data_IF_117750829339
#
_entry.id   IF_117750829339
#
_cell.length_a   1.000
_cell.length_b   1.000
_cell.length_c   1.000
_cell.angle_alpha   90.00
_cell.angle_beta   90.00
_cell.angle_gamma   90.00
#
_symmetry.space_group_name_H-M   'P 1'
#
loop_
_entity.id
_entity.type
_entity.pdbx_description
1 polymer ?
#
# COMPACT_ATOMS: atom_id res chain seq x y z
N UNK A 1 -18.37 -3.56 -61.02
CA UNK A 1 -16.96 -2.60 -59.89
C UNK A 1 -15.75 -3.57 -60.49
N UNK A 2 -14.57 -3.12 -61.00
CA UNK A 2 -13.29 -3.83 -61.87
C UNK A 2 -11.91 -3.74 -61.31
N UNK A 3 -11.11 -5.13 -61.45
CA UNK A 3 -9.72 -4.51 -61.20
C UNK A 3 -9.43 -5.31 -60.19
N UNK A 4 -8.66 -6.42 -60.04
CA UNK A 4 -6.97 -6.63 -59.72
C UNK A 4 -6.11 -6.19 -60.51
N UNK A 5 -4.79 -5.61 -59.94
CA UNK A 5 -3.79 -5.81 -60.65
C UNK A 5 -2.82 -6.37 -60.25
N UNK A 6 -1.82 -6.65 -61.27
CA UNK A 6 -1.03 -7.59 -61.11
C UNK A 6 0.90 -7.14 -60.35
N UNK A 7 1.14 -7.82 -59.85
CA UNK A 7 2.89 -8.59 -60.42
C UNK A 7 3.71 -7.68 -61.12
N UNK A 8 4.81 -7.72 -60.57
CA UNK A 8 6.16 -8.40 -60.69
C UNK A 8 7.15 -8.09 -60.34
N UNK A 9 7.99 -9.00 -59.68
CA UNK A 9 9.52 -9.70 -59.46
C UNK A 9 10.68 -8.71 -60.42
N UNK A 10 11.82 -8.85 -59.42
CA UNK A 10 13.52 -9.15 -60.33
C UNK A 10 13.78 -8.94 -58.73
N UNK A 11 14.76 -9.51 -58.42
CA UNK A 11 15.78 -10.60 -59.54
C UNK A 11 17.09 -10.41 -58.94
N UNK A 12 17.78 -11.31 -58.53
CA UNK A 12 19.41 -11.34 -58.18
C UNK A 12 20.15 -11.51 -59.17
N UNK A 13 21.63 -11.37 -59.06
CA UNK A 13 22.71 -11.79 -57.65
C UNK A 13 23.98 -11.01 -58.15
N UNK A 14 24.76 -11.67 -57.06
CA UNK A 14 26.97 -11.80 -57.73
C UNK A 14 27.57 -10.92 -56.70
N UNK A 15 28.44 -11.93 -56.24
CA UNK A 15 29.04 -12.96 -56.73
C UNK A 15 30.76 -12.87 -55.53
N UNK A 16 31.15 -13.44 -55.79
CA UNK A 16 32.83 -13.81 -54.80
C UNK A 16 32.99 -15.25 -54.14
N UNK A 17 33.44 -15.94 -55.17
CA UNK A 17 34.06 -17.39 -54.84
C UNK A 17 35.57 -16.94 -54.71
N UNK A 18 36.11 -18.14 -53.75
CA UNK A 18 37.01 -18.94 -54.16
C UNK A 18 37.60 -19.50 -52.99
N UNK A 19 38.38 -21.06 -53.44
CA UNK A 19 39.29 -22.10 -53.04
C UNK A 19 39.23 -22.91 -51.79
N UNK A 20 38.94 -23.94 -52.37
CA UNK A 20 39.30 -25.26 -51.43
C UNK A 20 40.67 -25.44 -51.73
N UNK A 21 41.59 -26.36 -50.93
CA UNK A 21 42.52 -27.37 -51.09
C UNK A 21 42.70 -28.15 -49.95
N UNK A 22 42.58 -29.32 -50.02
CA UNK A 22 42.69 -30.50 -49.15
C UNK A 22 44.10 -31.01 -48.63
N UNK A 23 44.26 -31.70 -47.39
CA UNK A 23 45.76 -32.78 -47.21
C UNK A 23 46.87 -32.57 -46.36
N UNK A 24 46.43 -32.41 -45.04
CA UNK A 24 47.43 -33.40 -44.50
C UNK A 24 48.86 -32.96 -43.63
N UNK A 25 48.30 -33.12 -42.43
CA UNK A 25 49.49 -33.36 -41.24
C UNK A 25 50.05 -32.34 -40.28
N UNK A 26 50.74 -32.73 -39.10
CA UNK A 26 50.01 -32.31 -37.08
C UNK A 26 50.91 -31.80 -36.84
N UNK A 27 50.31 -31.16 -35.71
CA UNK A 27 50.68 -30.87 -34.44
C UNK A 27 51.73 -29.71 -34.08
N UNK A 28 51.18 -28.62 -33.30
CA UNK A 28 51.40 -27.79 -31.80
C UNK A 28 50.70 -27.90 -31.17
N UNK A 29 50.41 -28.84 -29.89
CA UNK A 29 50.02 -28.14 -28.97
C UNK A 29 50.87 -27.27 -28.46
N UNK A 30 49.97 -25.82 -28.08
CA UNK A 30 49.60 -24.68 -28.03
C UNK A 30 50.16 -25.23 -26.24
N UNK A 31 51.04 -25.32 -25.50
CA UNK A 31 51.05 -25.76 -24.19
C UNK A 31 50.43 -24.41 -23.56
N UNK A 32 49.06 -25.05 -22.67
CA UNK A 32 48.95 -24.06 -21.29
C UNK A 32 49.69 -23.63 -20.53
N UNK A 33 49.23 -22.41 -20.29
CA UNK A 33 50.48 -21.91 -19.28
C UNK A 33 49.96 -22.40 -18.05
N UNK A 34 50.89 -22.73 -17.20
CA UNK A 34 50.90 -23.48 -16.01
C UNK A 34 49.64 -22.80 -15.03
N UNK A 35 48.40 -22.92 -14.64
CA UNK A 35 48.25 -22.42 -13.73
C UNK A 35 48.75 -22.77 -12.05
N UNK A 36 49.10 -21.86 -11.80
CA UNK A 36 49.01 -21.99 -9.92
C UNK A 36 49.76 -20.80 -9.79
N UNK A 37 48.76 -20.11 -8.79
CA UNK A 37 49.47 -18.89 -7.83
C UNK A 37 48.11 -18.46 -6.96
N UNK A 38 48.40 -18.06 -5.55
CA UNK A 38 47.47 -17.47 -4.88
C UNK A 38 46.66 -16.75 -5.24
N UNK A 39 46.94 -15.61 -6.40
CA UNK A 39 46.09 -14.79 -6.93
C UNK A 39 45.19 -15.04 -7.72
N UNK A 40 45.50 -16.40 -8.14
CA UNK A 40 44.93 -16.72 -9.60
C UNK A 40 43.66 -17.30 -9.24
N UNK A 41 43.43 -18.45 -7.75
CA UNK A 41 42.37 -18.34 -7.07
C UNK A 41 41.21 -17.24 -6.85
N UNK A 42 41.72 -16.20 -6.30
CA UNK A 42 40.75 -14.98 -6.64
C UNK A 42 40.32 -14.69 -7.34
N UNK A 43 41.18 -14.81 -8.46
CA UNK A 43 40.24 -14.58 -10.30
C UNK A 43 39.39 -15.39 -10.29
N UNK A 44 39.91 -16.50 -10.52
CA UNK A 44 38.95 -17.67 -11.01
C UNK A 44 37.51 -17.80 -10.05
N UNK A 45 38.02 -17.66 -8.76
CA UNK A 45 36.47 -17.49 -7.82
C UNK A 45 35.47 -16.17 -8.25
N UNK A 46 36.01 -15.21 -8.49
CA UNK A 46 34.87 -14.23 -9.15
C UNK A 46 34.32 -14.33 -10.51
N UNK A 47 35.92 -14.94 -11.47
CA UNK A 47 34.56 -15.29 -12.77
C UNK A 47 33.68 -15.84 -12.48
N UNK A 48 33.83 -17.27 -11.52
CA UNK A 48 32.89 -18.58 -11.33
C UNK A 48 31.92 -18.10 -10.47
N UNK A 49 31.91 -16.49 -10.36
CA UNK A 49 30.71 -16.15 -9.25
C UNK A 49 30.15 -15.18 -10.59
N UNK A 50 30.42 -14.53 -11.34
CA UNK A 50 30.30 -13.70 -12.17
C UNK A 50 29.04 -14.60 -13.37
N UNK A 51 29.75 -15.27 -13.74
CA UNK A 51 28.95 -16.53 -14.87
C UNK A 51 28.31 -16.60 -14.38
N UNK A 52 28.08 -17.29 -13.26
CA UNK A 52 26.52 -17.82 -12.08
C UNK A 52 25.82 -16.61 -12.19
N UNK A 53 25.99 -15.38 -11.99
CA UNK A 53 24.98 -14.63 -11.83
C UNK A 53 24.55 -14.37 -12.92
N UNK A 54 25.12 -13.92 -14.06
CA UNK A 54 25.00 -14.37 -15.05
C UNK A 54 23.61 -15.68 -16.04
N UNK A 55 24.08 -16.27 -15.78
CA UNK A 55 23.51 -17.29 -16.06
C UNK A 55 21.70 -17.13 -15.01
N UNK A 56 21.81 -16.97 -13.78
CA UNK A 56 20.69 -16.49 -13.43
C UNK A 56 19.70 -15.27 -14.08
N UNK A 57 20.69 -14.08 -14.67
CA UNK A 57 19.77 -13.17 -15.34
C UNK A 57 19.09 -14.07 -16.30
N UNK A 58 20.06 -14.32 -17.39
CA UNK A 58 19.32 -15.28 -17.93
C UNK A 58 18.52 -16.09 -18.24
N UNK A 59 18.51 -16.54 -17.22
CA UNK A 59 17.48 -17.74 -16.85
C UNK A 59 15.80 -17.09 -16.53
N UNK A 60 16.03 -16.18 -15.87
CA UNK A 60 14.79 -15.03 -15.66
C UNK A 60 14.37 -14.10 -16.78
N UNK A 61 15.42 -13.90 -17.78
CA UNK A 61 14.61 -13.41 -18.90
C UNK A 61 13.93 -14.47 -19.98
N UNK A 62 14.81 -15.95 -20.27
CA UNK A 62 13.68 -16.72 -20.58
C UNK A 62 12.58 -17.14 -19.97
N UNK A 63 12.67 -17.22 -18.62
CA UNK A 63 11.60 -18.19 -17.64
C UNK A 63 10.25 -16.84 -17.22
N UNK A 64 10.67 -15.79 -17.22
CA UNK A 64 10.11 -14.50 -16.56
C UNK A 64 10.06 -14.70 -15.08
N UNK A 65 11.13 -15.87 -14.35
CA UNK A 65 11.05 -15.92 -12.63
C UNK A 65 12.25 -16.34 -12.21
N UNK A 66 12.24 -15.89 -10.83
CA UNK A 66 13.32 -16.95 -10.23
C UNK A 66 13.87 -18.57 -10.36
N UNK A 67 15.15 -18.63 -10.58
CA UNK A 67 15.21 -20.38 -10.41
C UNK A 67 14.18 -20.88 -9.39
N UNK A 68 13.73 -21.87 -9.26
CA UNK A 68 13.39 -22.70 -8.25
C UNK A 68 14.27 -23.99 -7.88
N UNK A 69 14.23 -24.97 -6.92
CA UNK A 69 14.64 -26.22 -6.38
C UNK A 69 13.75 -27.43 -7.09
N UNK A 70 12.97 -27.31 -8.42
CA UNK A 70 12.16 -28.20 -9.40
C UNK A 70 13.31 -29.56 -9.97
N UNK A 71 12.95 -30.64 -8.90
CA UNK A 71 13.91 -32.06 -9.41
C UNK A 71 13.62 -32.22 -11.14
N UNK A 72 12.44 -31.49 -11.74
CA UNK A 72 12.49 -31.79 -13.18
C UNK A 72 13.15 -30.96 -14.23
N UNK A 73 13.44 -29.82 -13.75
CA UNK A 73 14.46 -28.99 -14.25
C UNK A 73 16.22 -28.69 -13.48
N UNK A 74 17.02 -29.84 -14.07
CA UNK A 74 18.49 -29.14 -13.69
C UNK A 74 18.94 -28.33 -13.54
N UNK A 75 18.70 -27.21 -14.74
CA UNK A 75 19.30 -26.29 -14.68
C UNK A 75 19.01 -24.75 -13.68
N UNK A 76 17.27 -25.03 -13.52
CA UNK A 76 16.70 -24.56 -12.76
C UNK A 76 17.07 -24.61 -11.29
N UNK A 77 17.19 -25.97 -10.77
CA UNK A 77 17.64 -26.42 -9.11
C UNK A 77 18.96 -26.27 -9.02
N UNK A 78 20.34 -26.24 -10.12
CA UNK A 78 21.59 -25.36 -9.46
C UNK A 78 21.45 -24.37 -9.53
N UNK A 79 20.71 -23.49 -10.15
CA UNK A 79 20.67 -22.02 -10.03
C UNK A 79 20.20 -21.43 -8.56
N UNK A 80 18.84 -22.43 -8.33
CA UNK A 80 18.40 -21.65 -7.01
C UNK A 80 19.02 -22.65 -5.71
N UNK A 81 20.09 -23.52 -6.00
CA UNK A 81 21.18 -23.70 -4.68
C UNK A 81 22.44 -22.39 -5.06
N UNK A 82 22.70 -22.31 -6.16
CA UNK A 82 23.77 -20.92 -6.15
C UNK A 82 22.90 -19.69 -5.13
N UNK A 83 22.12 -19.67 -5.64
CA UNK A 83 21.24 -18.71 -4.96
C UNK A 83 21.06 -18.62 -3.50
N UNK A 84 20.42 -19.91 -3.11
CA UNK A 84 20.75 -20.49 -1.56
C UNK A 84 21.81 -20.33 -0.70
N UNK A 85 23.03 -20.71 -1.34
CA UNK A 85 24.19 -20.10 -0.44
C UNK A 85 24.57 -18.39 -0.30
N UNK A 86 24.37 -17.90 -1.68
CA UNK A 86 23.92 -16.77 -1.56
C UNK A 86 23.32 -16.03 -0.45
N UNK A 87 22.30 -16.80 -0.04
CA UNK A 87 21.47 -16.41 1.04
C UNK A 87 21.63 -16.75 2.81
N UNK A 88 22.54 -17.76 2.43
CA UNK A 88 23.43 -17.83 3.39
C UNK A 88 23.88 -17.40 3.95
N UNK A 89 24.75 -16.73 3.54
CA UNK A 89 26.26 -15.89 3.16
C UNK A 89 25.69 -14.46 3.19
N UNK A 90 24.90 -13.88 3.28
CA UNK A 90 23.96 -12.44 3.02
C UNK A 90 24.61 -11.83 3.97
N UNK A 91 24.62 -11.78 4.86
CA UNK A 91 25.31 -10.27 5.98
C UNK A 91 26.85 -10.79 5.63
N UNK A 92 27.36 -11.68 5.02
CA UNK A 92 28.88 -11.97 4.89
C UNK A 92 29.29 -11.59 2.79
N UNK A 93 28.38 -11.06 2.51
CA UNK A 93 28.74 -11.10 1.24
C UNK A 93 29.90 -10.18 1.37
N UNK A 94 30.75 -9.86 -0.01
CA UNK A 94 31.68 -8.78 -0.40
C UNK A 94 30.55 -7.63 -1.03
N UNK A 95 30.81 -6.58 -0.68
CA UNK A 95 29.56 -5.37 -0.55
C UNK A 95 29.54 -5.31 -2.18
N UNK A 96 30.08 -5.45 -3.14
CA UNK A 96 29.74 -5.24 -4.41
C UNK A 96 29.06 -6.26 -5.21
N UNK A 97 29.03 -7.26 -4.44
CA UNK A 97 28.35 -8.35 -4.76
C UNK A 97 26.67 -8.42 -4.12
N UNK A 98 26.60 -7.93 -2.85
CA UNK A 98 25.57 -7.36 -2.54
C UNK A 98 24.54 -6.41 -3.00
N UNK A 99 25.52 -5.77 -3.51
CA UNK A 99 25.07 -4.74 -4.54
C UNK A 99 23.88 -4.99 -5.48
N UNK A 100 25.04 -6.09 -6.36
CA UNK A 100 24.26 -6.29 -7.74
C UNK A 100 23.74 -7.01 -7.58
N UNK A 101 23.29 -8.07 -6.84
CA UNK A 101 22.20 -9.09 -6.50
C UNK A 101 21.16 -8.03 -5.55
N UNK A 102 20.77 -7.36 -5.24
CA UNK A 102 20.42 -6.33 -4.54
C UNK A 102 19.59 -5.40 -5.59
N UNK A 103 20.33 -4.78 -7.01
CA UNK A 103 19.93 -4.19 -7.96
C UNK A 103 19.37 -5.05 -9.02
N UNK A 104 19.73 -6.08 -9.70
CA UNK A 104 19.07 -7.25 -10.32
C UNK A 104 18.53 -7.97 -10.41
N UNK A 105 18.27 -9.00 -9.42
CA UNK A 105 17.25 -9.77 -8.51
C UNK A 105 16.65 -9.38 -7.49
N UNK A 106 15.39 -8.53 -7.36
CA UNK A 106 14.58 -8.18 -6.46
C UNK A 106 14.01 -9.53 -5.84
N UNK A 107 13.88 -9.81 -4.86
CA UNK A 107 13.54 -10.50 -4.01
C UNK A 107 14.54 -11.63 -3.25
N UNK A 108 15.54 -11.73 -4.22
CA UNK A 108 16.73 -12.79 -3.98
C UNK A 108 16.78 -13.46 -2.87
N UNK A 109 16.74 -12.36 -1.51
CA UNK A 109 16.89 -12.12 -0.32
C UNK A 109 15.73 -13.61 0.37
N UNK A 110 14.78 -13.67 -0.23
CA UNK A 110 13.52 -14.29 0.19
C UNK A 110 13.14 -15.52 -0.91
N UNK A 111 13.18 -16.58 -1.12
CA UNK A 111 12.73 -17.69 -1.86
C UNK A 111 11.03 -17.69 -2.02
N UNK A 112 10.44 -16.99 -0.92
CA UNK A 112 9.15 -16.95 -1.00
C UNK A 112 8.29 -15.63 -1.63
N UNK A 113 9.78 -14.97 -1.50
CA UNK A 113 9.15 -13.66 -2.74
C UNK A 113 8.79 -14.02 -4.47
N UNK A 114 9.19 -14.99 -4.96
CA UNK A 114 8.40 -15.12 -6.30
C UNK A 114 6.84 -15.42 -6.18
N UNK A 115 6.71 -16.20 -5.04
CA UNK A 115 5.56 -16.99 -4.65
C UNK A 115 4.12 -15.70 -4.13
N UNK A 116 5.09 -15.19 -3.58
CA UNK A 116 4.41 -13.65 -2.90
C UNK A 116 3.96 -12.43 -4.10
N UNK A 117 4.83 -12.07 -4.80
CA UNK A 117 4.63 -11.45 -6.25
C UNK A 117 4.16 -12.13 -7.05
N UNK A 118 3.63 -13.49 -7.31
CA UNK A 118 2.93 -14.23 -8.15
C UNK A 118 1.38 -13.59 -7.58
N UNK A 119 1.22 -14.12 -6.57
CA UNK A 119 -0.10 -13.74 -5.38
C UNK A 119 -0.36 -12.19 -5.56
N UNK A 120 0.81 -11.23 -5.47
CA UNK A 120 0.13 -9.79 -5.50
C UNK A 120 0.00 -9.90 -6.67
N UNK A 121 0.15 -10.25 -8.17
CA UNK A 121 -0.01 -9.98 -9.59
C UNK A 121 -1.74 -10.67 -9.85
N UNK A 122 -2.18 -11.90 -9.28
CA UNK A 122 -3.60 -12.28 -8.64
C UNK A 122 -4.39 -11.29 -8.13
N UNK A 123 -4.03 -10.59 -7.08
CA UNK A 123 -4.46 -9.72 -6.52
C UNK A 123 -5.21 -8.29 -7.29
N UNK A 124 -3.94 -8.63 -7.56
CA UNK A 124 -3.95 -6.77 -8.67
C UNK A 124 -4.92 -6.91 -9.84
N UNK A 125 -5.10 -8.13 -10.37
CA UNK A 125 -5.74 -8.81 -12.26
C UNK A 125 -7.31 -8.78 -11.14
N UNK A 126 -7.58 -8.85 -9.96
CA UNK A 126 -8.80 -8.83 -9.49
C UNK A 126 -9.17 -7.58 -9.15
N UNK A 127 -8.63 -6.79 -8.15
CA UNK A 127 -8.74 -5.42 -8.03
C UNK A 127 -8.85 -4.65 -9.60
N UNK A 128 -7.94 -4.94 -10.33
CA UNK A 128 -8.44 -4.02 -12.14
C UNK A 128 -10.14 -4.95 -12.71
N UNK A 129 -9.99 -6.11 -12.63
CA UNK A 129 -11.42 -6.43 -12.95
C UNK A 129 -12.96 -6.05 -12.20
N UNK A 130 -12.30 -5.84 -10.60
CA UNK A 130 -13.67 -5.61 -9.71
C UNK A 130 -13.94 -4.48 -9.37
N UNK A 131 -12.82 -3.49 -9.22
CA UNK A 131 -12.79 -2.36 -8.50
C UNK A 131 -12.24 -1.94 -7.12
N UNK A 132 -12.13 -3.74 -6.32
CA UNK A 132 -12.00 -3.65 -5.07
C UNK A 132 -11.37 -4.56 -4.83
N UNK A 133 -10.22 -4.64 -3.63
CA UNK A 133 -9.82 -5.76 -2.73
C UNK A 133 -10.65 -6.61 -2.70
N UNK A 134 -10.19 -8.43 -3.01
CA UNK A 134 -10.65 -9.64 -2.32
C UNK A 134 -10.76 -9.51 -1.00
N UNK A 135 -11.90 -10.00 -0.72
CA UNK A 135 -12.43 -10.14 0.57
C UNK A 135 -12.37 -11.53 1.32
N UNK A 136 -11.92 -11.94 2.39
CA UNK A 136 -12.04 -13.63 2.67
C UNK A 136 -13.35 -14.15 2.93
N UNK A 137 -14.04 -14.89 2.33
CA UNK A 137 -15.78 -15.42 2.21
C UNK A 137 -16.54 -15.63 1.42
N UNK A 138 -17.66 -15.03 1.57
CA UNK A 138 -18.78 -15.59 0.06
C UNK A 138 -18.57 -15.41 -1.16
N UNK A 139 -17.25 -15.44 -1.85
CA UNK A 139 -17.08 -15.55 -3.17
C UNK A 139 -16.25 -16.96 -3.34
N UNK A 140 -15.96 -17.51 -4.86
CA UNK A 140 -14.95 -18.34 -5.08
C UNK A 140 -13.53 -18.70 -4.14
N UNK A 141 -13.83 -19.74 -4.23
CA UNK A 141 -12.67 -20.91 -3.30
C UNK A 141 -10.79 -20.10 -3.56
N UNK A 142 -10.83 -19.03 -4.61
CA UNK A 142 -9.98 -19.05 -5.60
C UNK A 142 -9.72 -17.17 -4.39
N UNK A 143 -11.03 -16.73 -4.69
CA UNK A 143 -10.79 -15.37 -4.33
C UNK A 143 -11.18 -15.26 -3.43
N UNK A 144 -11.55 -16.36 -2.24
CA UNK A 144 -11.51 -16.18 -0.92
C UNK A 144 -10.23 -16.45 -0.22
N UNK A 145 -9.07 -17.39 -1.30
CA UNK A 145 -7.82 -17.46 -0.91
C UNK A 145 -6.99 -15.99 -0.78
N UNK A 146 -7.46 -14.99 -1.92
CA UNK A 146 -6.98 -14.12 -2.04
C UNK A 146 -7.10 -12.91 -0.91
N UNK A 147 -8.41 -13.18 -0.73
CA UNK A 147 -8.57 -12.00 0.38
C UNK A 147 -8.14 -12.93 1.85
N UNK A 148 -7.48 -14.20 1.60
CA UNK A 148 -6.97 -14.39 2.88
C UNK A 148 -5.69 -13.97 3.35
N UNK A 149 -4.79 -14.26 2.19
CA UNK A 149 -3.68 -13.65 1.75
C UNK A 149 -3.55 -12.37 2.29
N UNK A 150 -4.22 -11.32 1.70
CA UNK A 150 -4.68 -9.62 1.97
C UNK A 150 -4.56 -9.93 4.31
N UNK A 151 -5.21 -10.43 4.37
CA UNK A 151 -5.47 -10.81 5.80
C UNK A 151 -4.32 -11.21 6.38
N UNK A 152 -3.43 -11.94 6.10
CA UNK A 152 -2.06 -12.54 6.59
C UNK A 152 -1.44 -11.71 6.33
N UNK A 153 -1.19 -10.49 5.29
CA UNK A 153 -0.06 -9.71 5.08
C UNK A 153 -0.20 -8.27 5.99
N UNK A 154 -1.88 -8.09 6.66
CA UNK A 154 -2.20 -6.88 7.37
C UNK A 154 -1.47 -7.89 8.46
N UNK A 155 -1.98 -8.61 9.20
CA UNK A 155 -1.38 -9.31 10.67
C UNK A 155 -0.35 -9.55 10.89
N UNK A 156 0.73 -9.47 9.69
CA UNK A 156 2.74 -9.73 9.66
C UNK A 156 2.80 -8.17 9.00
N UNK A 157 2.26 -6.99 9.01
CA UNK A 157 2.96 -5.73 8.61
C UNK A 157 4.03 -5.45 9.31
N UNK A 158 4.32 -5.38 10.46
CA UNK A 158 5.59 -4.93 11.26
C UNK A 158 6.81 -5.88 10.86
N UNK A 159 6.36 -6.86 10.15
CA UNK A 159 7.30 -7.99 9.61
C UNK A 159 7.84 -8.08 8.48
N UNK A 160 7.06 -7.42 7.59
CA UNK A 160 7.07 -7.52 5.87
C UNK A 160 8.28 -6.75 6.06
N UNK A 161 9.44 -7.19 5.29
CA UNK A 161 10.13 -6.02 4.07
C UNK A 161 9.73 -5.39 3.69
N UNK A 162 10.46 -3.75 3.67
CA UNK A 162 10.01 -2.49 2.81
C UNK A 162 9.30 -2.74 1.47
N UNK A 163 9.95 -3.07 0.68
CA UNK A 163 9.34 -3.83 -0.82
C UNK A 163 8.36 -4.30 -1.04
N UNK A 164 7.66 -5.61 0.12
CA UNK A 164 6.47 -5.46 0.28
C UNK A 164 5.75 -4.65 0.36
N UNK A 165 6.06 -4.08 1.21
CA UNK A 165 5.09 -2.95 1.92
C UNK A 165 4.52 -2.10 0.43
N UNK A 166 5.66 -1.62 0.02
CA UNK A 166 5.63 -0.40 -1.20
C UNK A 166 5.00 -0.97 -2.41
N UNK A 167 5.38 -2.55 -2.43
CA UNK A 167 4.03 -3.14 -3.54
C UNK A 167 3.05 -3.54 -2.88
N UNK A 168 2.61 -3.58 -1.57
CA UNK A 168 1.09 -3.54 -1.56
C UNK A 168 0.39 -2.00 -1.29
N UNK A 169 1.13 -1.03 -1.24
CA UNK A 169 0.78 0.13 -1.19
C UNK A 169 0.73 0.70 -2.64
N UNK A 170 1.24 0.20 -3.66
CA UNK A 170 1.11 0.42 -5.50
C UNK A 170 0.21 -0.80 -5.15
N UNK A 171 -0.51 -1.76 -4.68
CA UNK A 171 -1.40 -2.48 -5.36
C UNK A 171 -3.34 -1.52 -4.79
N UNK A 172 -2.85 -1.33 -3.55
CA UNK A 172 -4.06 -0.62 -3.05
C UNK A 172 -3.72 0.07 -1.92
N UNK A 173 -3.83 1.26 -1.94
CA UNK A 173 -3.74 1.96 -0.54
C UNK A 173 -4.26 1.56 0.42
N UNK A 174 -5.54 1.18 0.38
CA UNK A 174 -6.56 1.02 1.42
C UNK A 174 -6.20 -0.46 1.86
N UNK A 175 -5.14 -1.44 1.56
CA UNK A 175 -5.19 -2.91 1.40
C UNK A 175 -4.71 -3.21 3.56
N UNK A 176 -4.49 -2.18 4.07
CA UNK A 176 -4.77 -2.08 5.76
C UNK A 176 -5.69 -1.77 5.85
N UNK A 177 -6.78 -1.89 5.26
CA UNK A 177 -8.43 -2.05 5.86
C UNK A 177 -8.90 -3.08 5.64
N UNK A 178 -8.87 -3.85 6.71
CA UNK A 178 -9.69 -5.25 6.74
C UNK A 178 -11.27 -5.16 6.16
N UNK A 179 -11.89 -3.93 5.61
CA UNK A 179 -13.15 -3.71 5.30
C UNK A 179 -13.05 -2.62 4.07
N UNK A 180 -12.81 -3.10 2.83
CA UNK A 180 -12.21 -2.63 1.30
C UNK A 180 -13.36 -2.47 0.50
N UNK A 181 -14.46 -2.24 1.06
CA UNK A 181 -15.21 -1.17 0.22
C UNK A 181 -14.83 0.02 -0.06
N UNK A 182 -14.55 0.23 -1.44
CA UNK A 182 -13.64 1.37 -1.51
C UNK A 182 -13.86 2.63 -0.75
N UNK A 183 -12.33 3.38 -0.82
CA UNK A 183 -12.84 4.47 0.35
C UNK A 183 -13.74 5.62 -0.67
N UNK A 184 -13.82 5.71 -1.91
CA UNK A 184 -15.16 6.07 -2.70
C UNK A 184 -16.64 6.14 -2.07
N UNK A 185 -16.71 4.36 -2.31
CA UNK A 185 -18.17 3.79 -2.04
C UNK A 185 -18.46 4.58 -0.06
N UNK A 186 -17.28 4.52 0.70
CA UNK A 186 -17.47 4.77 2.00
C UNK A 186 -17.70 6.49 2.10
N UNK A 187 -17.07 6.66 1.05
CA UNK A 187 -17.42 8.19 1.67
C UNK A 187 -18.67 8.77 0.91
N UNK A 188 -19.08 7.84 -0.33
CA UNK A 188 -20.58 8.19 -1.05
C UNK A 188 -21.67 7.76 0.29
N UNK A 189 -21.54 6.96 1.14
CA UNK A 189 -22.55 5.83 1.81
C UNK A 189 -22.07 7.50 2.74
N UNK A 190 -21.46 7.78 3.89
CA UNK A 190 -21.28 8.70 4.90
C UNK A 190 -21.83 9.94 4.30
N UNK A 191 -21.74 10.14 3.42
CA UNK A 191 -22.74 11.50 2.57
C UNK A 191 -23.99 11.55 3.01
N UNK A 192 -24.23 10.19 1.74
CA UNK A 192 -25.88 9.90 2.06
C UNK A 192 -26.48 9.64 3.47
N UNK A 193 -26.01 9.08 4.59
CA UNK A 193 -25.90 8.81 6.05
C UNK A 193 -26.32 10.34 6.30
N UNK A 194 -25.18 11.15 6.17
CA UNK A 194 -25.54 12.94 6.72
C UNK A 194 -26.44 13.63 6.21
N UNK A 195 -26.92 13.47 4.97
CA UNK A 195 -27.96 13.77 4.24
C UNK A 195 -29.23 13.29 4.82
N UNK A 196 -29.63 11.75 4.51
CA UNK A 196 -30.94 11.63 5.59
C UNK A 196 -30.55 12.08 6.94
N UNK A 197 -30.05 11.99 7.97
CA UNK A 197 -30.07 12.66 9.19
C UNK A 197 -30.54 14.42 9.21
N UNK A 198 -30.15 15.16 8.06
CA UNK A 198 -30.45 16.51 8.37
C UNK A 198 -29.07 17.25 8.69
N UNK A 199 -27.43 16.85 8.00
CA UNK A 199 -26.85 17.24 8.11
C UNK A 199 -25.84 16.65 9.62
N UNK A 200 -26.75 15.81 10.16
CA UNK A 200 -25.70 15.24 11.59
C UNK A 200 -25.34 13.89 11.28
N UNK A 201 -23.92 14.12 12.06
CA UNK A 201 -23.10 12.91 11.81
C UNK A 201 -23.89 11.81 12.74
N UNK A 202 -23.71 10.89 11.88
CA UNK A 202 -24.08 9.37 12.45
C UNK A 202 -23.60 9.32 14.14
N UNK A 203 -23.89 8.54 15.23
CA UNK A 203 -23.41 7.78 15.89
C UNK A 203 -23.26 6.27 15.99
N UNK A 204 -22.26 6.08 16.97
CA UNK A 204 -21.92 4.65 17.24
C UNK A 204 -23.11 3.54 18.43
N UNK A 205 -23.83 4.76 18.83
CA UNK A 205 -25.14 4.50 19.57
C UNK A 205 -26.39 4.19 18.57
N UNK A 206 -26.11 4.59 17.87
CA UNK A 206 -27.47 4.32 16.92
C UNK A 206 -27.83 1.99 16.52
N UNK A 207 -29.30 2.26 16.58
CA UNK A 207 -29.72 1.18 16.26
C UNK A 207 -29.61 0.95 14.95
N UNK A 208 -29.53 1.86 13.87
CA UNK A 208 -29.45 1.38 12.45
C UNK A 208 -28.32 1.11 12.52
N UNK A 209 -28.13 -0.52 11.36
CA UNK A 209 -26.92 -0.59 11.53
C UNK A 209 -25.81 -0.16 10.32
N UNK A 210 -26.53 1.00 9.16
CA UNK A 210 -25.66 1.57 8.29
C UNK A 210 -25.16 2.63 8.82
N UNK A 211 -26.00 3.32 10.11
CA UNK A 211 -25.68 4.68 10.63
C UNK A 211 -24.40 4.11 11.37
N UNK A 212 -24.75 2.74 12.18
CA UNK A 212 -23.29 2.61 13.46
C UNK A 212 -22.23 2.42 12.83
N UNK A 213 -22.50 1.83 11.35
CA UNK A 213 -21.23 1.70 10.22
C UNK A 213 -20.27 2.52 9.53
N UNK A 214 -21.40 3.93 9.33
CA UNK A 214 -20.21 5.16 9.21
C UNK A 214 -19.66 5.59 10.18
N UNK A 215 -20.14 5.99 11.31
CA UNK A 215 -19.67 6.31 12.53
C UNK A 215 -18.58 5.98 12.88
N UNK A 216 -18.61 4.53 12.93
CA UNK A 216 -16.98 3.67 12.87
C UNK A 216 -15.87 4.16 11.95
N UNK A 217 -16.70 4.20 11.16
CA UNK A 217 -15.56 4.50 9.85
C UNK A 217 -15.15 6.11 9.95
N UNK A 218 -15.76 6.92 10.22
CA UNK A 218 -15.48 8.10 10.26
C UNK A 218 -14.87 8.30 11.72
N UNK A 219 -15.18 7.58 12.91
CA UNK A 219 -14.18 7.79 13.71
C UNK A 219 -12.41 6.99 14.03
N UNK A 220 -13.16 5.90 12.48
CA UNK A 220 -11.32 5.68 12.66
C UNK A 220 -10.65 6.35 11.82
N UNK A 221 -11.68 7.19 10.63
CA UNK A 221 -10.55 8.41 10.34
C UNK A 221 -10.09 9.51 10.76
N UNK A 222 -10.97 9.87 12.01
CA UNK A 222 -10.64 11.16 12.99
C UNK A 222 -9.20 10.70 13.81
N UNK A 223 -9.16 9.12 14.08
CA UNK A 223 -8.19 8.60 14.72
C UNK A 223 -6.66 8.32 14.09
N UNK A 224 -6.82 8.07 12.91
CA UNK A 224 -6.28 8.22 11.69
C UNK A 224 -5.66 8.93 11.17
N UNK A 225 -6.14 10.38 11.24
CA UNK A 225 -6.22 11.40 10.41
C UNK A 225 -4.67 12.05 9.92
N UNK A 226 -3.55 11.76 10.97
CA UNK A 226 -2.53 12.12 11.11
C UNK A 226 -1.44 10.72 9.85
N UNK A 227 -2.24 10.18 9.38
CA UNK A 227 -1.99 9.08 7.35
C UNK A 227 -2.74 9.08 7.02
N UNK A 228 -3.38 10.24 6.57
CA UNK A 228 -4.19 10.04 5.67
C UNK A 228 -3.17 11.61 4.60
N UNK A 229 -3.55 11.44 3.52
CA UNK A 229 -3.58 12.03 2.28
C UNK A 229 -3.76 13.50 2.85
N UNK A 230 -3.21 14.70 1.67
CA UNK A 230 -4.29 15.87 1.61
C UNK A 230 -5.57 16.03 0.77
N UNK A 231 -5.38 14.83 0.12
CA UNK A 231 -6.85 14.60 -1.17
C UNK A 231 -7.66 14.01 -0.58
N UNK A 232 -6.94 13.21 0.27
CA UNK A 232 -8.20 12.28 1.20
C UNK A 232 -8.89 13.35 2.39
N UNK A 233 -8.17 14.34 2.79
CA UNK A 233 -8.70 15.05 3.87
C UNK A 233 -9.36 16.13 3.46
N UNK A 234 -9.09 16.50 2.07
CA UNK A 234 -9.91 17.21 0.88
C UNK A 234 -11.30 16.84 0.47
N UNK A 235 -10.81 15.73 -0.01
CA UNK A 235 -12.12 15.01 0.07
C UNK A 235 -13.25 14.74 0.96
N UNK A 236 -12.94 14.83 2.48
CA UNK A 236 -13.64 14.49 3.27
C UNK A 236 -14.29 15.55 3.72
N UNK A 237 -13.38 16.94 3.82
CA UNK A 237 -13.62 18.15 4.04
C UNK A 237 -14.80 18.49 3.27
N UNK A 238 -15.09 18.18 2.00
CA UNK A 238 -15.47 19.06 0.72
C UNK A 238 -16.96 17.92 0.85
N UNK A 239 -16.92 17.06 0.63
CA UNK A 239 -18.06 15.83 0.76
C UNK A 239 -18.87 15.68 2.23
N UNK A 240 -18.07 16.01 3.22
CA UNK A 240 -18.74 15.82 4.58
C UNK A 240 -18.35 17.29 5.65
N UNK A 241 -18.95 18.43 5.27
CA UNK A 241 -18.07 19.23 6.13
C UNK A 241 -18.38 19.32 7.91
N UNK A 242 -17.42 19.50 8.32
CA UNK A 242 -17.74 19.04 9.93
C UNK A 242 -17.28 17.38 10.32
N UNK A 243 -16.63 16.82 9.48
CA UNK A 243 -16.56 15.12 10.19
C UNK A 243 -15.62 15.39 10.86
N UNK A 244 -14.58 15.99 10.80
CA UNK A 244 -13.56 16.41 11.79
C UNK A 244 -13.85 17.22 12.66
N UNK A 245 -14.81 17.92 12.83
CA UNK A 245 -14.57 18.88 14.13
C UNK A 245 -14.31 18.04 15.43
N UNK A 246 -13.24 18.46 15.86
CA UNK A 246 -12.59 17.76 17.05
C UNK A 246 -13.59 18.20 18.18
N UNK A 247 -13.50 17.62 19.33
CA UNK A 247 -13.98 17.58 20.70
C UNK A 247 -14.06 19.12 20.87
N UNK A 248 -12.21 19.71 20.90
CA UNK A 248 -11.84 20.96 21.61
C UNK A 248 -12.00 21.92 20.64
N UNK A 249 -12.35 22.18 19.59
CA UNK A 249 -12.99 22.80 18.54
C UNK A 249 -14.60 23.11 18.24
N UNK A 250 -15.28 21.86 18.24
CA UNK A 250 -16.63 22.01 19.14
C UNK A 250 -17.02 22.94 20.31
N UNK A 251 -16.08 22.77 21.16
CA UNK A 251 -16.03 22.98 22.31
C UNK A 251 -15.88 24.41 22.47
N UNK A 252 -14.48 24.91 21.97
CA UNK A 252 -14.17 26.32 21.44
C UNK A 252 -15.60 27.20 20.91
N UNK A 253 -15.89 26.89 19.81
CA UNK A 253 -17.27 27.18 18.62
C UNK A 253 -18.66 27.45 19.93
N UNK A 254 -18.54 26.27 20.50
CA UNK A 254 -19.99 26.51 21.55
C UNK A 254 -19.56 27.54 22.46
N UNK A 255 -18.52 27.75 22.99
CA UNK A 255 -18.36 28.74 24.21
C UNK A 255 -18.22 29.86 23.24
N UNK A 256 -17.49 30.62 22.18
CA UNK A 256 -17.20 31.19 21.38
C UNK A 256 -18.83 31.92 21.10
N UNK A 257 -19.74 30.92 20.83
CA UNK A 257 -20.86 31.27 20.42
C UNK A 257 -21.62 31.46 21.54
N UNK A 258 -21.88 31.02 22.65
CA UNK A 258 -22.43 31.34 24.57
C UNK A 258 -21.75 32.45 24.42
N UNK A 259 -20.91 32.44 24.69
CA UNK A 259 -19.94 34.33 25.20
C UNK A 259 -20.61 35.57 24.06
N UNK A 260 -21.06 35.21 22.78
CA UNK A 260 -21.68 36.61 21.99
C UNK A 260 -22.86 36.24 22.43
N UNK A 261 -23.93 35.14 22.92
CA UNK A 261 -24.97 35.50 22.77
C UNK A 261 -25.23 35.80 24.55
N UNK A 262 -24.48 35.97 25.50
CA UNK A 262 -24.44 36.42 26.74
C UNK A 262 -24.21 37.48 26.55
N UNK A 263 -23.22 38.34 25.63
CA UNK A 263 -22.95 39.54 25.58
C UNK A 263 -24.19 40.43 24.95
N UNK A 264 -24.60 40.02 24.03
CA UNK A 264 -25.59 40.35 23.05
C UNK A 264 -27.02 40.48 24.08
N UNK A 265 -27.46 39.33 24.90
CA UNK A 265 -28.67 39.72 25.25
C UNK A 265 -28.77 39.50 26.94
N UNK A 266 -27.66 39.75 27.67
CA UNK A 266 -26.89 40.10 28.66
C UNK A 266 -27.64 39.13 29.47
N UNK A 267 -27.97 37.64 28.97
CA UNK A 267 -28.34 36.72 29.83
C UNK A 267 -27.92 35.59 29.38
N UNK A 268 -27.65 34.26 30.08
CA UNK A 268 -27.37 33.19 29.67
C UNK A 268 -28.68 32.38 28.67
N UNK A 269 -28.15 31.57 27.96
CA UNK A 269 -29.08 30.87 26.90
C UNK A 269 -30.18 30.28 27.81
N UNK A 270 -31.48 30.28 27.26
CA UNK A 270 -32.35 29.43 28.30
C UNK A 270 -32.47 27.73 27.30
N UNK A 271 -33.08 26.77 28.16
CA UNK A 271 -33.24 25.46 27.66
C UNK A 271 -34.83 25.27 27.18
N UNK A 272 -35.43 26.26 27.80
CA UNK A 272 -37.29 26.22 26.94
C UNK A 272 -37.03 27.59 26.17
N UNK A 273 -35.97 27.73 25.66
CA UNK A 273 -36.15 28.95 24.36
C UNK A 273 -36.67 27.80 23.19
N UNK A 274 -37.73 28.39 22.18
CA UNK A 274 -38.09 28.05 21.30
C UNK A 274 -37.43 27.87 19.83
N UNK A 275 -35.91 28.77 20.07
CA UNK A 275 -34.63 28.40 19.28
C UNK A 275 -34.13 27.22 19.81
N UNK A 276 -33.74 26.44 19.10
CA UNK A 276 -33.05 25.04 18.83
C UNK A 276 -31.68 25.28 19.46
N UNK A 277 -30.92 26.83 18.93
CA UNK A 277 -29.78 26.68 18.58
C UNK A 277 -29.75 27.02 20.29
N UNK A 278 -30.28 28.35 20.72
CA UNK A 278 -29.89 28.51 21.96
C UNK A 278 -30.61 27.36 22.82
N UNK A 279 -31.30 26.79 22.89
CA UNK A 279 -31.53 25.56 23.81
C UNK A 279 -30.72 24.55 23.66
N UNK A 280 -29.97 24.35 22.96
CA UNK A 280 -28.14 23.16 22.55
C UNK A 280 -27.57 23.68 23.25
N UNK A 281 -27.03 25.18 22.95
CA UNK A 281 -26.11 26.24 24.03
C UNK A 281 -26.29 26.05 25.89
N UNK A 282 -27.39 26.24 25.96
CA UNK A 282 -28.29 25.77 27.30
C UNK A 282 -28.04 24.59 27.69
N UNK A 283 -28.17 23.98 26.93
CA UNK A 283 -27.65 22.43 27.82
C UNK A 283 -26.36 21.70 27.32
N UNK A 284 -25.44 22.46 26.75
CA UNK A 284 -24.61 22.59 27.03
C UNK A 284 -23.28 23.16 28.13
N UNK A 285 -24.16 24.32 28.18
CA UNK A 285 -22.85 25.04 29.93
C UNK A 285 -23.71 24.45 31.01
N UNK A 286 -25.36 23.80 31.27
CA UNK A 286 -25.20 22.60 31.95
C UNK A 286 -24.71 21.65 32.23
N UNK A 287 -24.23 20.83 30.87
CA UNK A 287 -23.05 20.07 30.88
C UNK A 287 -21.57 20.49 31.75
N UNK A 288 -21.45 21.52 32.05
CA UNK A 288 -19.80 21.89 31.83
C UNK A 288 -20.61 22.23 33.47
N UNK A 289 -20.92 22.38 34.07
CA UNK A 289 -22.13 22.82 35.37
C UNK A 289 -21.11 21.59 35.77
N UNK A 290 -22.40 20.71 35.86
CA UNK A 290 -22.31 19.09 35.92
C UNK A 290 -21.12 18.53 36.34
N UNK A 291 -20.19 18.66 35.10
CA UNK A 291 -18.69 18.16 35.04
C UNK A 291 -17.70 19.34 35.70
N UNK A 292 -17.55 20.03 36.45
CA UNK A 292 -17.17 21.33 36.64
C UNK A 292 -15.88 20.97 37.83
N UNK A 293 -16.32 19.77 38.29
CA UNK A 293 -14.84 19.10 39.02
C UNK A 293 -13.92 18.18 38.15
N UNK A 294 -14.32 18.21 37.25
CA UNK A 294 -13.25 17.34 35.92
C UNK A 294 -13.00 17.99 34.21
N UNK A 295 -13.00 19.47 35.00
CA UNK A 295 -12.76 20.06 33.67
C UNK A 295 -10.76 20.65 34.05
N UNK A 296 -10.23 20.68 32.58
CA UNK A 296 -8.66 20.82 32.80
C UNK A 296 -9.14 22.34 33.57
N UNK A 297 -7.75 22.39 33.64
CA UNK A 297 -7.37 24.59 34.26
C UNK A 297 -7.48 25.30 33.04
N UNK A 298 -6.87 24.90 32.30
CA UNK A 298 -7.19 25.89 30.56
C UNK A 298 -8.74 25.60 30.14
N UNK A 299 -9.66 25.02 30.34
CA UNK A 299 -11.11 24.84 30.13
C UNK A 299 -11.65 25.63 30.89
N UNK A 300 -11.71 25.43 32.35
CA UNK A 300 -12.10 26.41 33.75
C UNK A 300 -11.74 27.87 33.09
N UNK A 301 -10.25 28.37 32.88
CA UNK A 301 -10.05 29.51 32.63
C UNK A 301 -10.48 30.06 31.34
N UNK A 302 -10.66 29.18 30.45
CA UNK A 302 -11.36 30.28 29.91
C UNK A 302 -12.83 30.37 29.30
N UNK A 303 -13.52 29.53 30.51
CA UNK A 303 -15.03 29.65 30.99
C UNK A 303 -15.02 30.82 31.84
N UNK A 304 -14.15 30.64 32.85
CA UNK A 304 -14.50 32.15 33.81
C UNK A 304 -14.07 33.48 32.96
N UNK A 305 -13.06 33.25 31.64
CA UNK A 305 -12.90 34.52 31.35
C UNK A 305 -14.29 34.45 30.32
N UNK A 306 -14.70 33.84 29.40
CA UNK A 306 -15.69 34.60 28.18
C UNK A 306 -17.19 33.83 28.72
N UNK A 307 -17.05 33.32 29.51
CA UNK A 307 -19.00 33.52 30.59
C UNK A 307 -18.61 33.67 31.82
N UNK A 308 -18.43 34.57 32.52
CA UNK A 308 -18.38 35.30 33.48
C UNK A 308 -20.03 34.74 34.57
N UNK A 309 -19.97 34.04 35.33
CA UNK A 309 -20.91 33.71 36.22
C UNK A 309 -21.52 32.35 35.40
N UNK A 310 -20.49 31.63 34.79
CA UNK A 310 -21.50 30.29 34.00
C UNK A 310 -21.78 29.10 35.34
N UNK A 311 -20.99 29.36 36.22
CA UNK A 311 -21.37 28.12 37.38
C UNK A 311 -22.41 28.89 37.87
N UNK A 312 -23.18 29.88 37.93
CA UNK A 312 -24.53 29.77 39.25
C UNK A 312 -25.88 29.47 38.30
#
# INVERSE_FOLDING_TARGET
MTQPVNRVSKGVPSGGQFAATRHGEPAVALTSPARTGPEDWGRARREAWDDRFNEVLEYIADNGAMPTHNPSRPQSKRLAGWLNEQRRFKDDLPEFRARLLDEHLPGWRDPRDAAWQARLDEVRAYRERHGRLPAAGKESNEVSSYGRWLVYQRKNEDRLPEHRIRALDALDRDWRDPNPLSWAKNVDRAAAVVERLGGKFPTSGSSDPEEHRVAEWLSSQRTHRSRMTNEQIRELDERLPGWNRGREQVWKERLRWTSDFLRRNRRFPSQHSANLVEASHAAWVRAQRRSATKLTEERERMLNEMLPGWRR
#
